data_IF_380697066350
#
_entry.id   IF_380697066350
#
_cell.length_a   1.000
_cell.length_b   1.000
_cell.length_c   1.000
_cell.angle_alpha   90.00
_cell.angle_beta   90.00
_cell.angle_gamma   90.00
#
_symmetry.space_group_name_H-M   'P 1'
#
loop_
_entity.id
_entity.type
_entity.pdbx_description
1 polymer ?
#
# COMPACT_ATOMS: atom_id res chain seq x y z
N UNK A 1 3.15 17.66 -6.81
CA UNK A 1 3.11 18.19 -8.60
C UNK A 1 4.30 18.25 -9.34
N UNK A 2 4.37 18.36 -10.63
CA UNK A 2 5.89 18.41 -11.11
C UNK A 2 5.37 19.37 -12.34
N UNK A 3 6.20 20.13 -12.37
CA UNK A 3 6.64 20.95 -13.49
C UNK A 3 6.80 20.30 -14.55
N UNK A 4 6.61 19.55 -15.88
CA UNK A 4 7.41 19.40 -17.07
C UNK A 4 7.51 20.44 -18.11
N UNK A 5 8.49 20.43 -18.30
CA UNK A 5 8.75 21.36 -19.66
C UNK A 5 9.05 20.68 -20.92
N UNK A 6 8.62 21.18 -22.32
CA UNK A 6 8.93 20.38 -23.22
C UNK A 6 10.01 21.67 -24.48
N UNK A 7 10.75 21.26 -25.11
CA UNK A 7 11.15 22.04 -25.95
C UNK A 7 10.81 20.90 -27.04
N UNK A 8 11.04 21.12 -28.62
CA UNK A 8 11.07 19.88 -29.26
C UNK A 8 11.84 20.57 -30.64
N UNK A 9 12.75 19.79 -30.49
CA UNK A 9 13.78 20.07 -31.72
C UNK A 9 13.57 19.04 -33.14
N UNK A 10 13.38 19.93 -34.38
CA UNK A 10 12.80 19.07 -35.54
C UNK A 10 14.78 18.39 -36.20
N UNK A 11 14.23 17.82 -37.18
CA UNK A 11 15.52 17.25 -37.98
C UNK A 11 16.46 18.41 -38.72
N UNK A 12 16.15 19.28 -38.70
CA UNK A 12 16.69 20.63 -39.01
C UNK A 12 17.41 21.24 -38.15
N UNK A 13 17.89 20.93 -36.53
CA UNK A 13 18.20 21.44 -35.47
C UNK A 13 17.49 22.75 -35.22
N UNK A 14 15.88 22.89 -35.33
CA UNK A 14 15.21 23.63 -34.93
C UNK A 14 14.58 23.84 -33.75
N UNK A 15 14.24 24.73 -32.53
CA UNK A 15 14.24 24.52 -31.60
C UNK A 15 12.10 24.61 -31.48
N UNK A 16 11.55 24.36 -30.66
CA UNK A 16 10.11 24.88 -29.88
C UNK A 16 10.75 26.23 -29.31
N UNK A 17 9.23 26.64 -29.39
CA UNK A 17 9.46 27.58 -27.69
C UNK A 17 8.90 26.51 -26.65
N UNK A 18 9.70 26.35 -25.88
CA UNK A 18 9.34 26.05 -24.13
C UNK A 18 8.15 25.79 -23.74
N UNK A 19 7.21 24.92 -23.88
CA UNK A 19 5.83 24.88 -23.29
C UNK A 19 5.99 23.43 -21.93
N UNK A 20 5.30 24.36 -21.14
CA UNK A 20 4.92 24.10 -19.81
C UNK A 20 4.34 23.67 -19.27
N UNK A 21 3.91 22.41 -18.55
CA UNK A 21 2.41 21.82 -18.02
C UNK A 21 2.82 21.68 -16.67
N UNK A 22 2.20 21.96 -15.18
CA UNK A 22 1.94 21.20 -14.46
C UNK A 22 1.32 19.65 -14.38
N UNK A 23 1.62 18.91 -13.86
CA UNK A 23 1.52 17.41 -13.79
C UNK A 23 0.75 17.05 -12.25
N UNK A 24 0.01 16.97 -11.53
CA UNK A 24 -0.41 16.59 -10.08
C UNK A 24 -0.36 14.80 -10.48
N UNK A 25 0.20 13.83 -9.94
CA UNK A 25 0.31 12.92 -9.30
C UNK A 25 -0.18 13.08 -7.98
N UNK A 26 -1.50 12.01 -7.73
CA UNK A 26 -2.10 12.15 -6.86
C UNK A 26 -2.33 10.77 -6.28
N UNK A 27 -2.63 10.23 -4.94
CA UNK A 27 -2.70 8.68 -4.34
C UNK A 27 -4.05 7.83 -5.21
N UNK A 28 -4.30 6.76 -4.55
CA UNK A 28 -5.49 6.64 -5.38
C UNK A 28 -6.96 7.07 -3.99
N UNK A 29 -7.88 6.91 -5.22
CA UNK A 29 -9.42 7.43 -4.48
C UNK A 29 -9.50 6.61 -2.94
N UNK A 30 -8.99 5.35 -3.03
CA UNK A 30 -9.32 4.78 -1.62
C UNK A 30 -8.25 3.62 -1.77
N UNK A 31 -8.00 3.59 -0.44
CA UNK A 31 -7.19 2.43 0.05
C UNK A 31 -7.01 1.00 -0.35
N UNK A 32 -6.02 0.82 -1.29
CA UNK A 32 -5.58 -0.58 -1.55
C UNK A 32 -4.49 -1.26 -1.04
N UNK A 33 -4.80 -2.67 -0.72
CA UNK A 33 -4.09 -3.29 -0.76
C UNK A 33 -4.24 -4.92 -1.04
N UNK A 34 -2.86 -5.45 -1.12
CA UNK A 34 -2.65 -6.77 -1.51
C UNK A 34 -1.23 -7.77 -0.50
N UNK A 35 -1.29 -8.96 -1.13
CA UNK A 35 0.29 -9.00 -0.87
C UNK A 35 0.48 -10.53 -1.81
N UNK A 36 1.39 -10.19 -2.13
CA UNK A 36 2.38 -11.59 -2.40
C UNK A 36 3.59 -12.01 -1.83
N UNK A 37 3.94 -13.71 -1.86
CA UNK A 37 3.19 -14.32 -3.16
C UNK A 37 2.23 -14.39 -1.89
N UNK A 38 1.09 -15.22 -2.80
CA UNK A 38 -0.42 -15.66 -2.16
C UNK A 38 -0.50 -16.78 -2.89
N UNK A 39 -0.35 -17.91 -2.64
CA UNK A 39 0.05 -18.29 -0.87
C UNK A 39 1.27 -18.05 -0.47
N UNK A 40 1.66 -17.64 1.03
CA UNK A 40 2.85 -17.73 1.14
C UNK A 40 3.01 -18.64 2.26
N UNK A 41 4.46 -18.82 2.19
CA UNK A 41 5.13 -20.21 2.89
C UNK A 41 6.26 -19.36 4.04
N UNK A 42 6.86 -18.25 3.58
CA UNK A 42 7.91 -17.80 4.58
C UNK A 42 7.86 -16.26 5.03
N UNK A 43 6.99 -15.50 4.50
CA UNK A 43 6.97 -14.20 4.40
C UNK A 43 5.80 -14.15 3.53
N UNK A 44 5.02 -12.80 4.01
CA UNK A 44 4.44 -12.06 2.58
C UNK A 44 4.83 -10.95 2.95
N UNK A 45 4.29 -10.05 1.45
CA UNK A 45 5.07 -8.49 1.29
C UNK A 45 3.34 -7.77 1.00
N UNK A 46 3.33 -7.58 2.23
CA UNK A 46 1.74 -6.59 2.50
C UNK A 46 2.24 -5.35 1.57
N UNK A 47 1.72 -5.15 0.28
CA UNK A 47 1.27 -3.65 -0.29
C UNK A 47 0.08 -3.22 -0.12
N UNK A 48 0.14 -1.48 0.00
CA UNK A 48 -0.48 -0.53 0.34
C UNK A 48 -0.86 0.40 0.14
N UNK A 49 -1.76 0.90 -0.97
CA UNK A 49 -1.32 2.53 -1.01
C UNK A 49 -2.44 3.36 -0.36
N UNK A 50 -2.77 4.32 0.49
CA UNK A 50 -3.56 5.15 0.68
C UNK A 50 -3.71 6.76 0.24
N UNK A 51 -4.56 7.05 -0.05
CA UNK A 51 -5.71 8.14 -0.81
C UNK A 51 -4.12 9.27 -0.32
N UNK A 52 -4.71 10.62 -0.73
CA UNK A 52 -3.46 11.52 -0.48
C UNK A 52 -4.41 12.43 0.98
N UNK A 53 -3.09 12.61 1.33
CA UNK A 53 -3.26 13.46 2.99
C UNK A 53 -3.75 12.14 4.22
N UNK A 54 -3.50 10.90 3.37
CA UNK A 54 -3.71 9.94 5.11
C UNK A 54 -3.04 9.67 6.02
N UNK A 55 -2.96 9.76 6.75
CA UNK A 55 -2.15 9.23 7.95
C UNK A 55 -2.27 8.27 8.95
N UNK A 56 -1.01 8.19 9.50
CA UNK A 56 -1.53 7.47 10.50
C UNK A 56 -1.72 5.15 10.32
N UNK A 57 -0.97 5.10 9.26
CA UNK A 57 -1.92 3.83 8.73
C UNK A 57 -1.04 2.47 9.53
N UNK A 58 -2.30 1.77 9.80
CA UNK A 58 -1.79 0.27 10.65
C UNK A 58 -2.23 -0.64 9.58
N UNK A 59 -1.55 -1.74 9.79
CA UNK A 59 -1.79 -3.01 9.39
C UNK A 59 -2.18 -4.32 10.01
N UNK A 60 -3.56 -4.11 9.98
CA UNK A 60 -4.25 -5.51 11.14
C UNK A 60 -4.15 -6.59 10.13
N UNK A 61 -3.89 -8.00 10.62
CA UNK A 61 -3.88 -9.26 10.33
C UNK A 61 -5.07 -9.72 11.27
N UNK A 62 -6.37 -10.85 10.58
CA UNK A 62 -6.86 -11.54 11.37
C UNK A 62 -7.10 -13.17 11.12
N UNK A 63 -6.88 -13.76 11.90
CA UNK A 63 -6.94 -15.24 11.31
C UNK A 63 -8.83 -15.69 10.38
N UNK A 64 -8.85 -16.71 10.24
CA UNK A 64 -10.47 -16.83 9.65
C UNK A 64 -11.66 -16.97 11.02
N UNK A 65 -11.31 -16.77 11.84
CA UNK A 65 -12.09 -17.03 12.87
C UNK A 65 -12.26 -14.97 13.44
N UNK A 66 -11.68 -14.28 12.98
CA UNK A 66 -11.31 -13.02 13.32
C UNK A 66 -11.01 -11.96 14.52
N UNK A 67 -9.92 -13.63 14.62
CA UNK A 67 -8.98 -12.59 15.91
C UNK A 67 -7.92 -12.29 15.51
N UNK A 68 -7.46 -11.29 16.17
CA UNK A 68 -6.45 -10.40 15.57
C UNK A 68 -5.38 -11.04 16.00
N UNK A 69 -4.19 -11.42 15.18
CA UNK A 69 -3.24 -11.74 15.29
C UNK A 69 -2.17 -11.19 14.92
N UNK A 70 -1.99 -10.62 14.22
CA UNK A 70 -0.69 -9.44 13.87
C UNK A 70 -1.67 -7.72 14.00
N UNK A 71 -0.44 -6.89 14.41
CA UNK A 71 -0.95 -5.67 14.30
C UNK A 71 0.51 -4.66 14.00
N UNK A 72 0.27 -3.83 13.64
CA UNK A 72 1.57 -2.92 12.73
C UNK A 72 1.58 -1.64 12.48
N UNK A 73 2.24 -0.68 13.60
CA UNK A 73 1.91 0.67 12.28
C UNK A 73 2.85 0.78 11.40
N UNK A 74 1.92 1.51 10.50
CA UNK A 74 3.45 1.58 8.76
C UNK A 74 3.63 2.66 8.71
N UNK A 75 4.61 2.98 7.98
CA UNK A 75 5.11 4.43 7.64
C UNK A 75 4.64 4.33 6.18
N UNK A 76 3.62 5.72 6.41
CA UNK A 76 2.92 6.26 5.13
C UNK A 76 3.96 6.59 4.14
N UNK A 77 3.26 6.04 3.24
CA UNK A 77 4.61 5.60 1.75
C UNK A 77 5.45 4.56 1.47
N UNK A 78 5.65 4.21 2.78
CA UNK A 78 6.75 2.93 2.78
C UNK A 78 6.31 1.55 2.42
N UNK A 79 5.52 1.24 1.32
CA UNK A 79 5.26 0.18 0.81
C UNK A 79 5.89 -0.43 -0.25
N UNK A 80 6.01 -1.83 -0.01
CA UNK A 80 5.34 -2.92 1.24
C UNK A 80 6.01 -3.24 2.20
N UNK A 81 5.47 -4.01 3.31
CA UNK A 81 5.65 -4.06 4.81
C UNK A 81 5.76 -5.65 4.08
N UNK A 82 6.81 -6.18 5.07
CA UNK A 82 7.13 -7.35 4.81
C UNK A 82 6.89 -8.23 6.26
N UNK A 83 5.86 -9.22 6.43
CA UNK A 83 4.97 -9.65 7.37
C UNK A 83 5.92 -11.43 7.26
N UNK A 84 6.43 -11.90 8.63
CA UNK A 84 6.79 -13.03 8.31
C UNK A 84 6.53 -14.14 8.86
N UNK A 85 4.65 -13.83 8.84
CA UNK A 85 3.72 -15.00 9.37
C UNK A 85 3.68 -14.99 10.59
N UNK A 86 4.54 -14.20 11.56
CA UNK A 86 4.47 -14.47 12.78
C UNK A 86 3.20 -13.27 13.51
N UNK A 87 2.81 -13.82 14.44
CA UNK A 87 1.46 -12.51 15.63
C UNK A 87 2.78 -11.75 16.14
N UNK A 88 1.68 -10.61 16.76
CA UNK A 88 2.65 -9.38 17.12
C UNK A 88 3.31 -10.05 18.44
N UNK A 89 3.24 -11.14 18.95
CA UNK A 89 3.45 -11.83 20.13
C UNK A 89 5.01 -12.64 19.68
N UNK A 90 5.66 -12.91 18.53
CA UNK A 90 6.23 -13.58 17.40
C UNK A 90 6.12 -14.98 17.48
N UNK A 91 4.73 -15.63 17.85
CA UNK A 91 4.49 -16.96 17.69
C UNK A 91 3.93 -17.16 15.91
N UNK A 92 4.67 -17.97 15.37
CA UNK A 92 4.36 -18.35 14.19
C UNK A 92 3.17 -19.03 13.97
N UNK A 93 2.33 -18.29 12.50
CA UNK A 93 0.37 -18.51 12.45
C UNK A 93 0.77 -19.86 11.24
N UNK A 94 0.03 -20.56 11.64
CA UNK A 94 -0.66 -22.42 11.19
C UNK A 94 -0.66 -21.47 10.20
N UNK A 95 -0.78 -22.78 8.69
CA UNK A 95 -1.57 -22.63 7.78
C UNK A 95 -2.99 -22.39 7.38
N UNK A 96 -3.32 -21.86 6.18
CA UNK A 96 -4.96 -21.40 6.54
C UNK A 96 -4.99 -19.64 5.93
N UNK A 97 -6.69 -18.99 6.09
CA UNK A 97 -6.86 -18.08 5.65
C UNK A 97 -6.94 -17.02 6.28
N UNK A 98 -6.44 -16.07 5.78
CA UNK A 98 -6.14 -14.72 6.52
C UNK A 98 -6.62 -13.54 6.36
N UNK A 99 -7.45 -12.65 7.04
CA UNK A 99 -7.71 -11.38 6.46
C UNK A 99 -7.08 -10.43 6.94
N UNK A 100 -6.61 -9.52 5.88
CA UNK A 100 -5.38 -8.08 5.79
C UNK A 100 -6.11 -7.33 5.77
N UNK A 101 -6.18 -6.23 6.54
CA UNK A 101 -6.90 -4.92 6.16
C UNK A 101 -5.72 -3.77 6.92
N UNK A 102 -5.84 -2.86 5.86
CA UNK A 102 -5.66 -1.30 6.28
C UNK A 102 -6.10 -0.83 7.11
N UNK A 103 -5.94 -0.05 7.73
CA UNK A 103 -6.39 1.14 8.34
C UNK A 103 -5.88 2.54 8.44
N UNK A 104 -6.61 3.38 8.43
CA UNK A 104 -5.78 4.77 8.46
C UNK A 104 -7.15 6.25 8.75
N UNK A 105 -6.37 7.39 8.99
CA UNK A 105 -6.81 8.26 8.91
C UNK A 105 -6.91 9.15 7.79
N UNK A 106 -8.31 9.67 7.29
CA UNK A 106 -8.43 10.39 5.90
C UNK A 106 -7.63 12.37 6.29
N UNK A 107 -7.27 12.88 5.54
CA UNK A 107 -7.50 14.22 5.19
C UNK A 107 -7.46 14.96 6.43
N UNK A 108 -9.15 14.70 6.83
CA UNK A 108 -10.22 15.54 7.69
C UNK A 108 -10.68 14.50 9.17
N UNK A 109 -9.28 13.67 9.01
CA UNK A 109 -9.26 12.74 10.89
C UNK A 109 -9.63 12.01 10.67
N UNK A 110 -10.72 11.29 9.66
CA UNK A 110 -11.79 10.38 9.87
C UNK A 110 -11.11 8.76 9.89
N UNK A 111 -11.68 8.30 9.81
CA UNK A 111 -11.07 6.70 9.61
C UNK A 111 -11.75 6.52 8.48
N UNK A 112 -10.69 5.54 7.44
CA UNK A 112 -11.04 4.83 6.50
C UNK A 112 -10.12 3.64 6.72
N UNK A 113 -10.85 2.81 5.95
CA UNK A 113 -10.12 1.35 5.84
C UNK A 113 -10.65 0.55 4.66
N UNK A 114 -9.36 0.24 3.89
CA UNK A 114 -9.39 -1.14 2.85
C UNK A 114 -10.40 -1.31 2.82
N UNK A 115 -9.99 -2.84 1.29
CA UNK A 115 -10.67 -3.42 1.33
C UNK A 115 -10.44 -4.77 2.26
N UNK A 116 -10.86 -5.57 2.80
CA UNK A 116 -10.40 -7.40 3.01
C UNK A 116 -9.86 -7.65 2.01
N UNK A 117 -8.85 -7.39 2.27
CA UNK A 117 -7.39 -8.79 1.39
C UNK A 117 -7.59 -10.62 1.95
N UNK A 118 -7.47 -11.41 1.34
CA UNK A 118 -7.49 -12.65 1.71
C UNK A 118 -6.28 -13.27 1.66
N UNK A 119 -5.44 -13.62 2.39
CA UNK A 119 -4.13 -14.40 2.20
C UNK A 119 -3.91 -15.42 2.71
N UNK A 120 -3.30 -16.88 2.16
CA UNK A 120 -2.94 -17.88 2.51
C UNK A 120 -1.92 -18.30 2.75
N UNK A 121 -1.99 -18.81 3.86
CA UNK A 121 -0.51 -19.21 4.45
C UNK A 121 -0.48 -20.38 3.71
N UNK A 122 0.70 -21.34 3.39
CA UNK A 122 1.05 -22.42 2.77
C UNK A 122 2.23 -23.01 3.07
N UNK A 123 2.35 -23.37 4.03
CA UNK A 123 3.68 -24.04 3.75
C UNK A 123 4.01 -25.73 3.38
#
# INVERSE_FOLDING_TARGET
TYTVSLVVTDDKDADSAEVTKEITVSGPERTVIYSYPNPASTQASIVYYLPTGATDPVLRIYNITGALVFEQELTAGASPYVWNLNSTGGTPQPNGLYLCVVVAKNAGGGTIKSPTFKLLIAR
#
